data_IF_110635295384
#
_entry.id   IF_110635295384
#
_cell.length_a   1.000
_cell.length_b   1.000
_cell.length_c   1.000
_cell.angle_alpha   90.00
_cell.angle_beta   90.00
_cell.angle_gamma   90.00
#
_symmetry.space_group_name_H-M   'P 1'
#
loop_
_entity.id
_entity.type
_entity.pdbx_description
1 polymer ?
#
# COMPACT_ATOMS: atom_id res chain seq x y z
N UNK A 1 5.14 6.78 19.43
CA UNK A 1 5.21 5.12 17.96
C UNK A 1 5.72 6.04 17.08
N UNK A 2 6.39 5.98 16.18
CA UNK A 2 6.45 6.86 15.01
C UNK A 2 6.26 5.88 13.48
N UNK A 3 5.64 6.42 12.61
CA UNK A 3 5.21 5.75 11.39
C UNK A 3 6.41 4.98 10.86
N UNK A 4 6.24 4.39 9.44
CA UNK A 4 7.18 4.14 8.60
C UNK A 4 6.94 3.97 7.60
N UNK A 5 7.36 4.38 6.80
CA UNK A 5 7.24 4.21 5.02
C UNK A 5 8.36 3.15 4.65
N UNK A 6 7.84 2.15 3.91
CA UNK A 6 9.30 1.46 3.05
C UNK A 6 8.36 1.60 1.21
N UNK A 7 9.37 2.07 0.80
CA UNK A 7 8.58 2.29 -0.64
C UNK A 7 10.01 2.20 -1.47
N UNK A 8 9.62 1.54 -2.92
CA UNK A 8 10.53 1.38 -4.48
C UNK A 8 11.25 2.90 -4.52
N UNK A 9 12.63 2.85 -4.65
CA UNK A 9 13.18 3.79 -4.82
C UNK A 9 12.96 4.77 -6.28
N UNK A 10 12.91 5.92 -6.70
CA UNK A 10 11.82 6.19 -7.99
C UNK A 10 12.84 6.01 -9.26
N UNK A 11 13.97 5.86 -8.67
CA UNK A 11 15.07 5.62 -10.08
C UNK A 11 14.85 4.06 -10.55
N UNK A 12 14.24 3.08 -9.42
CA UNK A 12 13.74 1.69 -10.05
C UNK A 12 12.44 1.49 -10.29
N UNK A 13 11.60 2.45 -9.66
CA UNK A 13 9.88 2.54 -10.00
C UNK A 13 9.61 3.63 -9.49
N UNK A 14 9.37 4.65 -11.14
CA UNK A 14 9.32 5.77 -11.46
C UNK A 14 7.92 6.03 -10.76
N UNK A 15 7.65 7.31 -10.16
CA UNK A 15 6.26 7.87 -9.65
C UNK A 15 5.34 7.66 -10.84
N UNK A 16 4.06 7.22 -10.88
CA UNK A 16 3.53 7.79 -12.00
C UNK A 16 2.60 8.71 -12.05
N UNK A 17 2.55 9.34 -13.67
CA UNK A 17 2.33 10.77 -13.52
C UNK A 17 1.04 10.71 -13.74
N UNK A 18 0.39 11.86 -13.58
CA UNK A 18 -0.98 12.29 -13.85
C UNK A 18 -1.42 11.64 -15.05
N UNK A 19 -2.97 11.20 -14.81
CA UNK A 19 -3.46 10.46 -15.90
C UNK A 19 -2.70 9.01 -16.75
N UNK A 20 -1.48 8.88 -16.41
CA UNK A 20 -1.06 7.58 -16.62
C UNK A 20 -2.14 6.16 -15.94
N UNK A 21 -2.17 5.53 -17.20
CA UNK A 21 -2.99 4.52 -16.69
C UNK A 21 -2.15 3.18 -17.28
N UNK A 22 -2.17 2.28 -16.27
CA UNK A 22 -1.84 1.17 -16.32
C UNK A 22 -2.58 0.04 -14.84
N UNK A 23 -1.86 -1.22 -14.98
CA UNK A 23 -2.07 -2.15 -14.30
C UNK A 23 -2.07 -1.16 -12.50
N UNK A 24 -2.96 -2.07 -11.84
CA UNK A 24 -3.28 -1.69 -10.34
C UNK A 24 -1.92 -1.47 -9.60
N UNK A 25 -1.52 -2.31 -9.40
CA UNK A 25 -0.56 -2.92 -9.13
C UNK A 25 0.90 -2.22 -9.34
N UNK A 26 1.27 -1.68 -10.15
CA UNK A 26 2.01 -0.35 -10.77
C UNK A 26 2.07 0.92 -10.00
N UNK A 27 1.29 1.15 -9.01
CA UNK A 27 1.06 2.03 -8.21
C UNK A 27 1.43 1.83 -7.04
N UNK A 28 1.41 0.74 -6.81
CA UNK A 28 1.40 0.23 -5.42
C UNK A 28 3.11 -0.30 -5.09
N UNK A 29 3.87 0.97 -4.57
CA UNK A 29 4.97 1.14 -4.68
C UNK A 29 5.49 1.02 -3.52
N UNK A 30 4.45 1.31 -2.13
CA UNK A 30 5.08 1.07 -1.00
C UNK A 30 4.15 0.66 0.11
N UNK A 31 4.68 0.36 1.55
CA UNK A 31 3.83 0.27 2.89
C UNK A 31 4.24 0.97 3.91
N UNK A 32 3.13 1.14 4.23
CA UNK A 32 2.73 2.21 5.44
C UNK A 32 2.36 1.66 6.52
N UNK A 33 3.08 1.71 7.73
CA UNK A 33 2.64 1.93 9.16
C UNK A 33 2.68 2.90 9.69
N UNK A 34 1.20 2.94 10.26
CA UNK A 34 0.66 4.46 10.75
C UNK A 34 1.47 4.88 12.30
N UNK A 35 1.59 5.96 12.70
CA UNK A 35 2.26 6.31 13.69
C UNK A 35 1.10 7.01 14.90
N UNK A 36 1.45 7.15 16.18
CA UNK A 36 0.71 8.15 16.76
C UNK A 36 1.78 8.78 17.43
N UNK A 37 3.27 8.91 17.16
CA UNK A 37 3.73 10.26 17.13
C UNK A 37 3.30 11.86 16.79
N UNK A 38 3.58 12.83 17.45
CA UNK A 38 3.00 14.27 16.90
C UNK A 38 3.78 14.53 15.96
N UNK A 39 4.96 14.07 15.43
CA UNK A 39 5.80 14.57 14.33
C UNK A 39 5.71 14.08 13.16
N UNK A 40 4.84 12.72 13.04
CA UNK A 40 4.30 12.19 12.10
C UNK A 40 3.75 12.84 11.27
N UNK A 41 4.03 12.75 9.87
CA UNK A 41 3.19 13.52 8.85
C UNK A 41 1.93 12.99 8.82
N UNK A 42 0.83 13.83 8.32
CA UNK A 42 -0.57 13.62 8.32
C UNK A 42 -0.93 12.21 7.51
N UNK A 43 -0.37 12.13 6.66
CA UNK A 43 -0.48 11.06 5.64
C UNK A 43 0.11 9.47 6.09
N UNK A 44 0.71 9.72 7.40
CA UNK A 44 1.28 8.44 7.91
C UNK A 44 0.56 8.43 9.52
N UNK A 45 -0.13 9.66 10.01
CA UNK A 45 -0.80 9.55 10.73
C UNK A 45 -1.39 8.80 11.78
N UNK A 46 -1.75 8.03 12.66
CA UNK A 46 -2.89 6.85 12.55
C UNK A 46 -4.34 7.49 13.22
N UNK A 47 -4.20 8.59 13.47
CA UNK A 47 -5.43 9.59 14.18
C UNK A 47 -6.38 10.11 12.85
N UNK A 48 -5.73 10.28 11.87
CA UNK A 48 -5.90 10.89 10.50
C UNK A 48 -6.30 9.92 9.51
N UNK A 49 -5.18 9.43 9.69
CA UNK A 49 -6.16 7.74 8.85
C UNK A 49 -7.32 7.01 9.39
N UNK A 50 -7.27 6.71 10.49
CA UNK A 50 -8.42 6.66 11.57
C UNK A 50 -9.87 7.42 10.98
N UNK A 51 -9.54 8.78 11.12
CA UNK A 51 -10.66 9.96 10.32
C UNK A 51 -11.20 9.41 9.15
N UNK A 52 -10.46 9.52 8.13
CA UNK A 52 -10.31 9.01 6.72
C UNK A 52 -10.78 7.72 6.53
N UNK A 53 -10.71 6.69 7.04
CA UNK A 53 -11.15 5.34 6.89
C UNK A 53 -13.06 5.25 7.38
N UNK A 54 -13.14 6.12 8.72
CA UNK A 54 -14.44 6.15 9.23
C UNK A 54 -15.47 7.27 8.11
N UNK A 55 -14.72 8.33 7.49
CA UNK A 55 -15.61 8.87 6.11
C UNK A 55 -15.45 8.14 5.35
N UNK A 56 -14.73 6.92 4.96
CA UNK A 56 -14.87 6.19 3.94
C UNK A 56 -16.00 4.83 4.65
N UNK A 57 -16.55 4.68 5.44
CA UNK A 57 -17.39 4.37 5.93
C UNK A 57 -16.81 2.91 6.70
N UNK A 58 -15.69 3.07 7.25
CA UNK A 58 -15.27 1.70 8.58
C UNK A 58 -15.58 1.85 10.10
N UNK A 59 -16.07 0.69 10.47
CA UNK A 59 -16.57 0.87 11.99
C UNK A 59 -15.57 1.54 12.77
N UNK A 60 -16.98 1.78 13.73
CA UNK A 60 -15.98 2.90 14.99
C UNK A 60 -14.52 2.28 15.89
N UNK A 61 -15.02 1.24 15.88
CA UNK A 61 -14.15 -0.27 16.49
C UNK A 61 -12.78 -0.76 15.68
N UNK A 62 -12.68 -0.49 14.46
CA UNK A 62 -11.33 -0.56 13.42
C UNK A 62 -10.55 0.66 13.53
N UNK A 63 -9.22 -0.43 14.02
CA UNK A 63 -7.97 0.55 14.34
C UNK A 63 -7.17 0.27 13.30
N UNK A 64 -6.67 1.13 12.44
CA UNK A 64 -5.75 1.07 11.37
C UNK A 64 -4.40 1.17 12.05
N UNK A 65 -3.21 0.17 11.24
CA UNK A 65 -2.57 0.35 11.40
C UNK A 65 -1.19 0.17 10.40
N UNK A 66 -2.06 -0.43 9.30
CA UNK A 66 -0.90 -0.41 7.80
C UNK A 66 -1.85 -0.24 6.58
N UNK A 67 -1.05 0.22 5.71
CA UNK A 67 -1.27 0.14 4.66
C UNK A 67 -0.61 -0.12 3.25
N UNK A 68 -0.87 -0.63 2.04
CA UNK A 68 -0.20 -0.39 1.10
C UNK A 68 -0.41 0.92 -0.32
N UNK A 69 0.53 1.45 -0.06
CA UNK A 69 0.26 2.94 -0.78
C UNK A 69 -0.31 2.70 -2.68
N UNK A 70 -1.33 4.27 -2.03
CA UNK A 70 -1.79 3.54 -3.50
C UNK A 70 -2.91 2.14 -4.11
N UNK A 71 -3.17 1.27 -3.06
CA UNK A 71 -4.13 0.37 -2.59
C UNK A 71 -5.20 0.67 -1.71
N UNK A 72 -6.79 0.34 -2.14
CA UNK A 72 -7.82 0.79 -1.27
C UNK A 72 -7.71 0.31 -0.36
N UNK A 73 -7.15 -1.05 0.05
CA UNK A 73 -7.30 -1.84 1.43
C UNK A 73 -6.39 -1.17 2.72
N UNK A 74 -7.07 -1.23 3.64
CA UNK A 74 -6.92 -0.82 5.27
C UNK A 74 -6.58 -1.78 5.77
N UNK A 75 -5.72 -2.13 6.38
CA UNK A 75 -5.53 -3.51 7.83
C UNK A 75 -5.01 -2.81 8.61
N UNK A 76 -6.23 -3.57 10.07
CA UNK A 76 -5.75 -2.93 11.44
C UNK A 76 -6.44 -4.15 12.01
N UNK A 77 -6.75 -3.30 13.69
CA UNK A 77 -7.24 -4.32 14.60
C UNK A 77 -8.74 -4.22 14.83
N UNK A 78 -9.21 -5.31 15.56
CA UNK A 78 -10.52 -5.58 15.63
C UNK A 78 -10.50 -5.26 17.18
N UNK A 79 -11.48 -5.05 18.13
CA UNK A 79 -11.69 -4.66 19.57
C UNK A 79 -11.17 -6.25 20.03
N UNK A 80 -11.50 -7.44 19.70
CA UNK A 80 -11.29 -8.46 19.96
C UNK A 80 -9.72 -9.38 19.97
N UNK A 81 -8.89 -8.01 19.28
CA UNK A 81 -7.29 -8.47 19.31
C UNK A 81 -6.89 -9.19 17.34
N UNK A 82 -8.15 -9.32 16.64
CA UNK A 82 -8.16 -10.02 15.64
C UNK A 82 -7.85 -9.09 14.59
N UNK A 83 -6.92 -9.30 13.60
CA UNK A 83 -6.59 -8.61 12.35
C UNK A 83 -7.78 -8.76 10.98
N UNK A 84 -8.08 -7.49 10.65
CA UNK A 84 -9.08 -7.65 9.63
C UNK A 84 -8.91 -6.15 8.64
N UNK A 85 -9.21 -6.61 7.13
CA UNK A 85 -9.21 -5.57 6.15
C UNK A 85 -10.42 -4.55 5.98
N UNK A 86 -10.54 -3.43 6.04
CA UNK A 86 -10.94 -2.78 5.06
C UNK A 86 -10.92 -2.69 3.60
N UNK A 87 -12.01 -3.27 3.37
CA UNK A 87 -12.17 -2.49 1.67
C UNK A 87 -12.79 -1.65 1.04
N UNK A 88 -13.27 -0.61 1.71
CA UNK A 88 -13.81 0.36 1.35
C UNK A 88 -15.43 0.07 1.66
N UNK A 89 -15.69 -1.03 1.21
CA UNK A 89 -17.41 -0.98 1.77
C UNK A 89 -17.81 -2.03 3.02
N UNK A 90 -17.03 -3.42 3.51
CA UNK A 90 -17.07 -4.22 4.24
C UNK A 90 -15.82 -4.33 5.00
N UNK A 91 -15.51 -4.97 6.57
CA UNK A 91 -14.35 -5.84 6.93
C UNK A 91 -14.42 -6.99 7.15
N UNK A 92 -13.42 -7.49 6.86
CA UNK A 92 -13.13 -9.09 6.45
C UNK A 92 -11.87 -9.54 7.63
N UNK A 93 -12.01 -10.55 8.51
CA UNK A 93 -10.95 -11.31 8.47
C UNK A 93 -9.52 -11.29 7.83
N UNK A 94 -8.82 -11.05 8.22
CA UNK A 94 -6.99 -10.79 7.34
C UNK A 94 -6.46 -12.52 8.02
N UNK A 95 -6.01 -12.73 7.14
CA UNK A 95 -5.31 -14.42 7.27
C UNK A 95 -3.76 -14.10 7.88
N UNK A 96 -3.29 -13.03 8.18
CA UNK A 96 -2.40 -13.01 9.19
C UNK A 96 -2.74 -13.15 10.39
N UNK A 97 -2.00 -14.26 11.20
CA UNK A 97 -2.67 -14.19 13.05
C UNK A 97 -1.60 -13.23 13.63
N UNK A 98 -0.79 -12.36 13.06
CA UNK A 98 -0.20 -11.20 14.01
C UNK A 98 -0.06 -9.97 12.91
N UNK A 99 0.13 -8.72 13.40
CA UNK A 99 0.64 -8.08 12.70
C UNK A 99 2.13 -7.97 11.81
N UNK A 100 3.11 -8.70 12.37
CA UNK A 100 4.48 -9.05 12.12
C UNK A 100 4.25 -10.03 11.10
N UNK A 101 3.06 -10.85 10.98
CA UNK A 101 3.36 -11.72 9.75
C UNK A 101 2.41 -10.88 8.83
N UNK A 102 1.74 -10.31 9.21
CA UNK A 102 0.86 -9.41 7.72
C UNK A 102 2.26 -8.11 7.21
N UNK A 103 2.94 -7.63 8.06
CA UNK A 103 4.57 -6.86 7.64
C UNK A 103 4.73 -7.79 6.90
N UNK A 104 5.31 -9.07 7.27
CA UNK A 104 6.19 -9.49 6.26
C UNK A 104 5.57 -9.90 4.88
N UNK A 105 3.92 -10.26 5.16
CA UNK A 105 3.85 -10.69 3.88
C UNK A 105 3.60 -9.48 2.54
N UNK A 106 3.11 -8.04 2.86
CA UNK A 106 3.00 -7.20 2.44
C UNK A 106 4.67 -6.35 1.96
N UNK A 107 5.40 -6.91 2.69
CA UNK A 107 7.11 -6.25 2.25
C UNK A 107 7.42 -7.26 0.89
N UNK A 108 7.27 -8.74 1.24
CA UNK A 108 7.57 -9.91 0.01
C UNK A 108 6.47 -8.96 -0.77
N UNK A 109 5.45 -9.19 -0.63
CA UNK A 109 4.62 -8.42 -2.03
C UNK A 109 5.17 -7.52 -2.49
N UNK A 110 5.88 -6.39 -2.13
CA UNK A 110 6.16 -5.48 -2.56
C UNK A 110 7.46 -5.65 -2.99
N UNK A 111 8.25 -6.63 -2.68
CA UNK A 111 9.82 -7.25 -2.87
C UNK A 111 9.28 -7.59 -4.60
N UNK A 112 8.22 -8.54 -4.87
CA UNK A 112 7.84 -9.53 -5.81
C UNK A 112 7.75 -7.88 -7.03
N UNK A 113 6.32 -7.50 -6.51
CA UNK A 113 5.93 -6.45 -7.25
C UNK A 113 7.18 -5.47 -7.68
N UNK A 114 8.26 -4.94 -7.07
CA UNK A 114 9.44 -4.46 -7.43
C UNK A 114 10.08 -5.08 -8.47
N UNK A 115 10.36 -6.77 -8.48
CA UNK A 115 10.63 -7.39 -9.57
C UNK A 115 9.79 -7.30 -10.98
N UNK A 116 8.64 -7.49 -10.95
CA UNK A 116 7.79 -7.16 -12.06
C UNK A 116 8.24 -5.62 -12.73
N UNK A 117 7.88 -4.90 -11.94
CA UNK A 117 8.32 -3.61 -12.21
C UNK A 117 9.31 -3.65 -13.29
N UNK A 118 10.79 -3.99 -13.04
CA UNK A 118 11.97 -3.92 -13.68
C UNK A 118 11.69 -4.71 -15.11
N UNK A 119 10.91 -5.88 -14.78
CA UNK A 119 10.64 -6.75 -16.43
C UNK A 119 9.48 -6.06 -16.93
N UNK A 120 8.59 -5.49 -16.65
CA UNK A 120 7.57 -4.10 -17.34
C UNK A 120 8.58 -3.17 -17.93
N UNK A 121 9.44 -2.74 -17.13
CA UNK A 121 10.43 -1.68 -17.44
C UNK A 121 11.34 -1.77 -18.97
N UNK A 122 11.99 -3.43 -19.00
CA UNK A 122 12.96 -3.88 -19.42
C UNK A 122 12.47 -4.13 -21.23
N UNK A 123 11.02 -4.63 -20.97
CA UNK A 123 9.92 -5.28 -22.14
C UNK A 123 9.40 -3.23 -22.98
N UNK A 124 9.17 -2.60 -21.77
CA UNK A 124 8.74 -0.86 -22.42
C UNK A 124 9.93 -0.41 -23.12
N UNK A 125 11.47 -0.23 -22.29
CA UNK A 125 12.48 -0.48 -23.23
C UNK A 125 12.26 -0.66 -24.47
N UNK A 126 12.67 -2.29 -24.89
CA UNK A 126 12.59 -3.27 -26.21
C UNK A 126 11.80 -2.57 -27.14
N UNK A 127 10.15 -2.52 -26.47
CA UNK A 127 8.93 -2.24 -27.68
C UNK A 127 9.62 -1.07 -27.96
N UNK A 128 10.01 0.16 -27.39
CA UNK A 128 10.53 1.23 -27.93
C UNK A 128 11.80 1.58 -28.96
N UNK A 129 12.53 0.45 -28.97
CA UNK A 129 13.54 0.12 -29.71
C UNK A 129 13.36 -0.62 -31.28
N UNK A 130 12.09 -0.76 -31.13
CA UNK A 130 11.68 -1.74 -32.52
C UNK A 130 11.05 -0.75 -33.54
N UNK A 131 11.45 -0.93 -34.71
CA UNK A 131 10.39 -0.05 -35.45
C UNK A 131 9.51 0.10 -35.50
N UNK A 132 8.68 0.97 -35.94
CA UNK A 132 7.55 1.26 -36.24
C UNK A 132 7.26 1.12 -37.72
N UNK A 133 6.68 -0.56 -37.88
CA UNK A 133 6.43 -0.60 -39.35
C UNK A 133 5.26 0.17 -39.75
N UNK A 134 5.61 0.72 -41.12
CA UNK A 134 4.65 2.05 -42.19
C UNK A 134 3.44 1.51 -42.01
#
# INVERSE_FOLDING_TARGET
MGGVLVAAREEVWPQAKAFDVGPAWTFWRGVMVFGLAPDVPDWLNLERMLDRAREEGAPDDFAPVLKVEGDGHVFGYRPDDTLAVFNGYDIEPDEAGSFAELYRREINALLERLGDMKTLQAERAANKKKPRLP
#
